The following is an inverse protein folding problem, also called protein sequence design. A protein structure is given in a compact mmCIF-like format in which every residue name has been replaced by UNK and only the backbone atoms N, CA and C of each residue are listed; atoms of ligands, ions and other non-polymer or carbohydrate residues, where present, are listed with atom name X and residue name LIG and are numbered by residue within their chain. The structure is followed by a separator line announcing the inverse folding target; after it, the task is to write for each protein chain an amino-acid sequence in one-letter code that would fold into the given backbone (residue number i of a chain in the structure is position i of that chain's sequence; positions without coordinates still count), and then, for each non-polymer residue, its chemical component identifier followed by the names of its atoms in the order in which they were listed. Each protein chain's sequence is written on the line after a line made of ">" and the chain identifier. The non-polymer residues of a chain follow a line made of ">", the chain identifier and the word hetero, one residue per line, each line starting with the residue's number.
data_IF_435919468507
#
_entry.id   IF_435919468507
#
_cell.length_a   1.000
_cell.length_b   1.000
_cell.length_c   1.000
_cell.angle_alpha   90.00
_cell.angle_beta   90.00
_cell.angle_gamma   90.00
#
_symmetry.space_group_name_H-M   'P 1'
#
loop_
_entity.id
_entity.type
_entity.pdbx_description
1 polymer ?
#
# COMPACT_ATOMS: atom_id res chain seq x y z
N UNK A 1 -4.13 9.29 12.89
CA UNK A 1 -2.88 9.67 11.54
C UNK A 1 -2.93 8.74 10.95
N UNK A 2 -2.94 9.07 9.70
CA UNK A 2 -3.30 8.23 8.45
C UNK A 2 -1.67 7.59 7.85
N UNK A 3 -1.83 6.34 7.12
CA UNK A 3 -0.04 5.80 6.86
C UNK A 3 -0.58 5.03 5.40
N UNK A 4 -0.02 5.85 4.52
CA UNK A 4 -0.56 5.09 3.04
C UNK A 4 1.29 4.62 2.60
N UNK A 5 0.91 3.47 1.83
CA UNK A 5 2.04 2.90 1.12
C UNK A 5 1.93 3.54 -0.46
N UNK A 6 3.62 3.44 -0.82
CA UNK A 6 3.48 3.47 -2.30
C UNK A 6 4.21 2.84 -2.89
N UNK A 7 3.19 1.99 -3.91
CA UNK A 7 3.45 0.74 -4.89
C UNK A 7 2.08 0.01 -5.75
N UNK A 8 2.51 -0.66 -6.61
CA UNK A 8 1.46 -1.53 -7.38
C UNK A 8 1.42 -2.74 -7.22
N UNK A 9 2.44 -2.89 -6.71
CA UNK A 9 2.97 -4.52 -6.50
C UNK A 9 1.67 -5.30 -5.46
N UNK A 10 0.11 -5.92 -5.51
CA UNK A 10 -0.57 -6.46 -5.40
C UNK A 10 0.05 -7.58 -4.05
N UNK A 11 0.88 -7.86 -4.23
CA UNK A 11 1.78 -8.50 -3.00
C UNK A 11 1.35 -8.01 -2.20
N UNK A 12 2.49 -6.58 -2.16
CA UNK A 12 3.00 -6.22 -1.00
C UNK A 12 1.60 -5.10 0.26
N UNK A 13 0.47 -4.76 -1.09
CA UNK A 13 -0.44 -4.16 -0.62
C UNK A 13 -1.21 -5.29 0.22
N UNK A 14 -1.22 -6.65 -0.52
CA UNK A 14 -2.14 -7.58 0.72
C UNK A 14 -1.48 -7.94 1.70
N UNK A 15 0.04 -7.77 2.07
CA UNK A 15 0.31 -8.00 3.04
C UNK A 15 0.34 -6.44 4.00
N UNK A 16 0.65 -5.45 3.72
CA UNK A 16 0.53 -4.82 4.18
C UNK A 16 -0.71 -4.39 5.00
N UNK A 17 -1.79 -4.73 4.29
CA UNK A 17 -3.16 -4.76 5.06
C UNK A 17 -3.43 -6.15 5.49
N UNK A 18 -2.76 -6.83 5.53
CA UNK A 18 -2.66 -8.14 6.48
C UNK A 18 -1.97 -7.80 8.00
N UNK A 19 -1.10 -7.10 8.02
CA UNK A 19 -0.42 -6.32 9.04
C UNK A 19 -1.36 -5.30 9.84
N UNK A 20 -2.11 -4.91 9.15
CA UNK A 20 -2.96 -3.76 9.77
C UNK A 20 -2.57 -2.79 9.50
N UNK A 21 -1.78 -2.13 9.12
CA UNK A 21 -0.62 -0.95 9.48
C UNK A 21 -0.90 0.01 7.83
N UNK A 22 -1.65 -0.04 7.18
CA UNK A 22 -2.09 0.88 6.11
C UNK A 22 -3.56 1.54 5.94
N UNK A 23 -3.68 2.47 5.76
CA UNK A 23 -5.76 3.10 5.58
C UNK A 23 -5.36 2.82 4.01
N UNK A 24 -4.64 2.97 3.26
CA UNK A 24 -5.05 3.08 2.16
C UNK A 24 -3.05 3.09 0.87
N UNK A 25 -3.65 3.37 -0.56
CA UNK A 25 -2.48 3.11 -1.57
C UNK A 25 -2.37 4.14 -2.40
N UNK A 26 -0.92 4.76 -2.17
CA UNK A 26 -1.03 5.89 -3.48
C UNK A 26 0.14 4.85 -4.82
N UNK A 27 -0.14 5.51 -6.29
CA UNK A 27 0.79 4.64 -7.07
C UNK A 27 1.06 5.89 -8.22
N UNK A 28 1.55 5.64 -9.63
CA UNK A 28 2.22 6.62 -10.43
C UNK A 28 2.36 5.63 -11.28
N UNK A 29 2.69 6.15 -12.95
CA UNK A 29 2.48 5.60 -14.01
C UNK A 29 3.88 4.37 -13.86
N UNK A 30 5.04 4.82 -13.20
CA UNK A 30 6.58 4.52 -13.50
C UNK A 30 6.00 3.28 -12.35
N UNK A 31 5.12 3.29 -11.12
CA UNK A 31 5.10 2.40 -10.56
C UNK A 31 4.38 1.06 -10.93
#
# INVERSE_FOLDING_TARGET
>A
MKIFIDTADVAEIRDAAAMGVVDGVTTNPSL
#
